data_IF_395558984545
#
_entry.id   IF_395558984545
#
_cell.length_a   1.000
_cell.length_b   1.000
_cell.length_c   1.000
_cell.angle_alpha   90.00
_cell.angle_beta   90.00
_cell.angle_gamma   90.00
#
_symmetry.space_group_name_H-M   'P 1'
#
loop_
_entity.id
_entity.type
_entity.pdbx_description
1 polymer ?
#
# COMPACT_ATOMS: atom_id res chain seq x y z
N UNK A 1 1.12 -27.17 -35.28
CA UNK A 1 0.96 -25.83 -35.64
C UNK A 1 0.60 -25.32 -34.99
N UNK A 2 0.24 -24.93 -33.70
CA UNK A 2 0.47 -23.56 -32.68
C UNK A 2 -0.74 -22.13 -32.68
N UNK A 3 -1.14 -22.12 -31.62
CA UNK A 3 -2.31 -21.05 -31.80
C UNK A 3 -3.39 -21.63 -30.69
N UNK A 4 -3.38 -21.79 -28.97
CA UNK A 4 -4.27 -21.37 -28.28
C UNK A 4 -3.89 -20.79 -26.61
N UNK A 5 -2.40 -20.91 -26.39
CA UNK A 5 -2.52 -20.27 -24.80
C UNK A 5 -1.36 -18.79 -24.35
N UNK A 6 -1.97 -17.69 -25.50
CA UNK A 6 -1.56 -16.62 -24.96
C UNK A 6 -2.10 -15.81 -24.14
N UNK A 7 -3.77 -15.86 -23.94
CA UNK A 7 -4.45 -14.56 -23.83
C UNK A 7 -4.56 -14.35 -22.34
N UNK A 8 -4.35 -15.57 -21.52
CA UNK A 8 -4.25 -15.37 -20.28
C UNK A 8 -2.92 -14.23 -19.08
N UNK A 9 -1.75 -14.88 -19.99
CA UNK A 9 -1.31 -13.94 -18.95
C UNK A 9 -0.75 -12.76 -19.77
N UNK A 10 -1.20 -11.97 -20.32
CA UNK A 10 -0.97 -10.71 -21.13
C UNK A 10 -2.17 -9.99 -20.24
N UNK A 11 -3.59 -10.38 -19.65
CA UNK A 11 -3.98 -9.44 -19.61
C UNK A 11 -3.76 -9.81 -18.07
N UNK A 12 -3.63 -10.87 -17.25
CA UNK A 12 -2.54 -10.79 -15.81
C UNK A 12 -1.43 -9.57 -15.46
N UNK A 13 -0.81 -9.36 -16.39
CA UNK A 13 0.56 -8.58 -16.34
C UNK A 13 -0.12 -7.01 -16.94
N UNK A 14 -1.15 -6.60 -17.81
CA UNK A 14 -1.57 -5.52 -17.86
C UNK A 14 -2.50 -5.13 -15.93
N UNK A 15 -2.45 -6.06 -15.44
CA UNK A 15 -3.55 -5.87 -14.23
C UNK A 15 -2.49 -5.47 -13.41
N UNK A 16 -1.08 -5.96 -13.48
CA UNK A 16 -0.13 -6.01 -12.49
C UNK A 16 0.49 -4.78 -12.66
N UNK A 17 0.40 -4.05 -13.25
CA UNK A 17 0.74 -2.61 -14.26
C UNK A 17 0.15 -1.77 -13.09
N UNK A 18 -0.78 -1.77 -12.59
CA UNK A 18 -2.04 -0.96 -12.04
C UNK A 18 -2.08 -1.73 -10.34
N UNK A 19 -1.27 -2.46 -10.20
CA UNK A 19 -0.54 -2.62 -9.01
C UNK A 19 -0.43 -1.24 -7.66
N UNK A 20 0.75 -0.41 -8.42
CA UNK A 20 1.49 0.43 -7.38
C UNK A 20 0.41 1.24 -6.69
N UNK A 21 -0.57 1.79 -8.10
CA UNK A 21 -1.07 2.77 -7.47
C UNK A 21 -2.07 2.56 -6.82
N UNK A 22 -2.80 1.02 -6.41
CA UNK A 22 -3.71 0.58 -6.09
C UNK A 22 -3.22 0.22 -4.53
N UNK A 23 -2.36 -0.37 -4.28
CA UNK A 23 -1.64 0.14 -2.77
C UNK A 23 -1.59 1.19 -2.15
N UNK A 24 -1.21 2.74 -2.72
CA UNK A 24 -1.38 3.75 -2.30
C UNK A 24 -2.41 4.40 -2.04
N UNK A 25 -3.60 4.18 -3.06
CA UNK A 25 -4.59 5.04 -2.75
C UNK A 25 -5.91 3.83 -1.72
N UNK A 26 -5.65 2.50 -2.66
CA UNK A 26 -6.82 2.17 -1.12
C UNK A 26 -6.02 2.46 0.46
N UNK A 27 -4.37 2.63 0.58
CA UNK A 27 -4.26 2.34 1.89
C UNK A 27 -4.45 3.67 2.27
N UNK A 28 -4.42 4.85 1.26
CA UNK A 28 -5.01 6.04 2.33
C UNK A 28 -6.55 6.36 2.22
N UNK A 29 -7.55 5.28 1.45
CA UNK A 29 -8.84 5.95 1.70
C UNK A 29 -9.06 4.38 2.93
N UNK A 30 -8.58 3.63 2.90
CA UNK A 30 -8.46 2.73 4.39
C UNK A 30 -8.50 3.13 5.76
N UNK A 31 -7.11 4.59 5.24
CA UNK A 31 -7.54 5.46 6.66
C UNK A 31 -8.15 5.75 7.41
N UNK A 32 -9.45 6.42 6.06
CA UNK A 32 -10.66 6.94 6.09
C UNK A 32 -11.99 6.29 6.48
N UNK A 33 -12.16 5.02 5.73
CA UNK A 33 -13.00 4.26 6.14
C UNK A 33 -12.53 3.66 7.52
N UNK A 34 -11.26 3.42 8.10
CA UNK A 34 -11.53 2.92 9.54
C UNK A 34 -12.10 3.81 10.23
N UNK A 35 -11.33 5.33 10.32
CA UNK A 35 -11.90 6.22 10.96
C UNK A 35 -14.06 6.21 10.72
N UNK A 36 -14.59 6.08 9.42
CA UNK A 36 -15.79 6.19 9.28
C UNK A 36 -16.45 5.09 10.40
N UNK A 37 -15.67 3.98 10.11
CA UNK A 37 -16.50 2.25 10.51
C UNK A 37 -16.15 2.74 12.27
N UNK A 38 -14.77 3.33 12.67
CA UNK A 38 -14.91 3.14 14.14
C UNK A 38 -16.12 3.98 14.77
N UNK A 39 -16.53 4.80 13.89
CA UNK A 39 -17.79 5.51 14.28
C UNK A 39 -18.97 4.85 14.85
N UNK A 40 -19.03 3.53 14.21
CA UNK A 40 -20.08 2.57 14.10
C UNK A 40 -19.63 1.46 14.98
N UNK A 41 -18.66 0.69 14.87
CA UNK A 41 -18.20 -0.28 15.25
C UNK A 41 -16.65 -0.47 15.57
N UNK A 42 -16.25 0.04 17.02
CA UNK A 42 -14.47 -0.27 16.86
C UNK A 42 -13.46 -1.92 16.65
N UNK A 43 -14.59 -2.52 16.95
CA UNK A 43 -13.32 -4.07 16.40
C UNK A 43 -13.32 -3.97 15.16
N UNK A 44 -13.87 -3.07 14.00
CA UNK A 44 -14.12 -3.76 13.10
C UNK A 44 -13.30 -2.72 12.37
N UNK A 45 -12.16 -2.03 12.75
CA UNK A 45 -11.11 -0.97 12.35
C UNK A 45 -9.66 -1.68 13.05
N UNK A 46 -9.88 -2.84 13.85
CA UNK A 46 -8.47 -4.12 13.60
C UNK A 46 -8.57 -4.42 12.47
N UNK A 47 -9.68 -5.30 12.01
CA UNK A 47 -9.94 -5.71 11.09
C UNK A 47 -9.84 -5.35 9.64
N UNK A 48 -10.10 -4.37 9.69
CA UNK A 48 -10.22 -3.77 8.07
C UNK A 48 -8.61 -3.05 8.00
N UNK A 49 -8.03 -2.54 8.89
CA UNK A 49 -6.21 -2.50 8.74
C UNK A 49 -5.69 -3.61 8.78
N UNK A 50 -5.95 -4.69 9.14
CA UNK A 50 -5.38 -6.09 9.24
C UNK A 50 -5.59 -6.65 7.33
N UNK A 51 -6.71 -6.85 7.11
CA UNK A 51 -7.26 -7.28 5.85
C UNK A 51 -6.41 -6.14 4.45
N UNK A 52 -6.40 -4.70 4.57
CA UNK A 52 -5.90 -4.22 3.93
C UNK A 52 -4.07 -3.95 3.76
N UNK A 53 -3.56 -4.25 4.99
CA UNK A 53 -2.45 -4.47 4.67
C UNK A 53 -1.63 -6.00 3.98
N UNK A 54 -2.66 -7.16 4.52
CA UNK A 54 -2.77 -8.44 4.23
C UNK A 54 -3.03 -8.38 2.82
N UNK A 55 -3.73 -8.03 2.10
CA UNK A 55 -4.03 -7.80 0.31
C UNK A 55 -2.80 -7.25 -0.07
N UNK A 56 -2.63 -5.74 0.69
CA UNK A 56 -1.04 -5.00 -0.04
C UNK A 56 0.28 -5.94 -0.10
N UNK A 57 0.06 -7.07 1.20
CA UNK A 57 1.06 -7.77 1.09
C UNK A 57 1.41 -8.57 0.23
N UNK A 58 -0.25 -9.47 -0.39
CA UNK A 58 -0.02 -10.12 -1.78
C UNK A 58 -0.08 -9.42 -2.83
N UNK A 59 -0.15 -8.34 -3.09
CA UNK A 59 0.54 -7.80 -4.25
C UNK A 59 1.13 -7.31 -4.06
N UNK A 60 2.25 -7.07 -3.47
CA UNK A 60 3.60 -6.71 -3.61
C UNK A 60 4.52 -7.87 -4.09
N UNK A 61 3.95 -9.10 -3.51
CA UNK A 61 4.55 -10.67 -4.02
C UNK A 61 4.46 -10.98 -5.60
N UNK A 62 2.99 -10.12 -6.31
CA UNK A 62 3.13 -10.24 -7.62
C UNK A 62 3.71 -9.00 -8.19
N UNK A 63 4.08 -7.85 -8.01
CA UNK A 63 4.79 -6.79 -7.93
C UNK A 63 6.11 -7.36 -8.01
N UNK A 64 6.73 -7.81 -7.37
CA UNK A 64 8.23 -8.69 -7.34
C UNK A 64 8.07 -9.69 -8.36
N UNK A 65 7.18 -10.59 -8.25
CA UNK A 65 7.48 -11.50 -9.56
C UNK A 65 7.02 -10.69 -11.25
N UNK A 66 6.35 -9.62 -11.32
CA UNK A 66 6.67 -9.14 -12.76
C UNK A 66 8.05 -8.25 -12.50
N UNK A 67 8.62 -7.67 -11.56
CA UNK A 67 9.80 -7.05 -12.43
C UNK A 67 10.67 -7.84 -12.40
N UNK A 68 10.71 -9.17 -11.49
CA UNK A 68 12.21 -10.24 -11.85
C UNK A 68 12.00 -10.86 -12.99
N UNK A 69 10.37 -11.13 -13.52
CA UNK A 69 10.28 -11.19 -14.83
C UNK A 69 10.36 -10.68 -16.11
N UNK A 70 9.38 -9.58 -16.47
CA UNK A 70 9.07 -8.81 -17.48
C UNK A 70 10.03 -7.14 -17.70
N UNK A 71 10.72 -6.71 -15.94
CA UNK A 71 11.10 -5.65 -15.73
C UNK A 71 10.48 -4.53 -14.81
N UNK A 72 11.45 -3.50 -14.58
CA UNK A 72 10.54 -2.41 -14.07
C UNK A 72 9.33 -1.60 -14.28
N UNK A 73 8.52 -1.66 -13.54
CA UNK A 73 7.26 -0.95 -13.52
C UNK A 73 7.44 0.82 -13.82
N UNK A 74 6.49 1.14 -15.17
CA UNK A 74 6.62 2.37 -15.06
C UNK A 74 5.01 3.03 -14.64
N UNK A 75 4.39 3.80 -13.82
CA UNK A 75 3.57 4.19 -13.78
C UNK A 75 3.15 5.43 -14.08
N UNK A 76 2.79 6.28 -14.82
CA UNK A 76 2.20 7.65 -15.34
C UNK A 76 0.50 7.85 -15.23
N UNK A 77 0.52 8.59 -13.74
CA UNK A 77 -0.71 8.84 -12.68
C UNK A 77 -0.87 10.29 -13.83
N UNK A 78 -2.73 9.70 -14.09
CA UNK A 78 -3.45 10.36 -14.74
C UNK A 78 -3.21 10.20 -16.43
N UNK A 79 -1.88 9.52 -16.65
CA UNK A 79 -1.39 9.53 -18.21
C UNK A 79 -1.06 10.72 -18.57
N UNK A 80 -0.17 11.97 -17.94
CA UNK A 80 0.75 13.19 -17.91
C UNK A 80 2.29 12.04 -17.65
N UNK A 81 3.15 12.23 -19.17
CA UNK A 81 4.66 12.08 -19.06
C UNK A 81 5.40 12.81 -18.53
N UNK A 82 6.48 12.27 -17.59
CA UNK A 82 7.51 13.29 -17.12
C UNK A 82 8.34 14.31 -18.17
N UNK A 83 8.32 15.80 -17.67
CA UNK A 83 8.63 15.76 -16.37
C UNK A 83 7.82 16.64 -15.64
N UNK A 84 6.56 16.22 -16.39
CA UNK A 84 4.49 17.04 -15.63
C UNK A 84 4.00 16.66 -14.62
N UNK A 85 4.33 14.93 -14.88
CA UNK A 85 3.07 14.06 -14.26
C UNK A 85 4.02 13.48 -13.51
N UNK A 86 3.27 12.72 -12.28
CA UNK A 86 3.59 12.08 -10.95
C UNK A 86 3.42 10.58 -11.71
N UNK A 87 5.17 9.84 -11.53
CA UNK A 87 5.49 8.60 -11.95
C UNK A 87 5.73 7.47 -10.74
N UNK A 88 5.05 6.74 -10.88
CA UNK A 88 5.66 5.56 -9.64
C UNK A 88 6.47 4.47 -10.48
N UNK A 89 7.64 4.09 -10.05
CA UNK A 89 8.75 3.32 -10.99
C UNK A 89 9.18 2.18 -9.78
N UNK A 90 8.59 0.86 -10.13
CA UNK A 90 8.86 -0.02 -9.44
C UNK A 90 9.93 -1.08 -9.84
N UNK A 91 11.58 -1.23 -8.96
CA UNK A 91 12.28 -2.27 -9.34
C UNK A 91 11.94 -2.84 -8.61
N UNK A 92 13.23 -3.88 -8.79
CA UNK A 92 13.26 -4.93 -8.19
C UNK A 92 13.63 -4.87 -6.90
N UNK A 93 14.65 -3.87 -6.44
CA UNK A 93 15.14 -3.01 -4.79
C UNK A 93 13.65 -2.48 -3.91
N UNK A 94 13.08 -1.95 -5.04
CA UNK A 94 11.57 -0.74 -4.43
C UNK A 94 10.45 -2.33 -3.59
N UNK A 95 10.08 -3.29 -4.63
CA UNK A 95 9.34 -4.68 -4.70
C UNK A 95 10.21 -5.25 -3.27
N UNK A 96 11.49 -5.39 -3.34
CA UNK A 96 11.59 -6.15 -2.28
C UNK A 96 11.50 -5.17 -0.79
N UNK A 97 11.90 -3.83 -1.04
CA UNK A 97 11.39 -2.94 0.35
C UNK A 97 10.39 -2.92 0.78
N UNK A 98 9.35 -3.24 -0.39
CA UNK A 98 7.91 -2.98 -0.59
C UNK A 98 7.42 -4.39 0.48
N UNK A 99 7.48 -5.10 0.26
CA UNK A 99 7.29 -6.49 0.40
C UNK A 99 8.44 -6.21 2.23
N UNK A 100 8.97 -5.72 2.64
CA UNK A 100 9.68 -5.75 3.90
C UNK A 100 9.05 -4.92 5.04
N UNK A 101 8.54 -3.27 4.44
CA UNK A 101 7.22 -2.66 5.22
C UNK A 101 6.43 -3.32 5.76
N UNK A 102 5.39 -3.67 4.66
CA UNK A 102 4.27 -4.55 4.59
C UNK A 102 4.37 -5.54 5.22
N UNK A 103 5.53 -6.27 5.58
CA UNK A 103 5.90 -7.50 6.56
C UNK A 103 5.59 -6.76 8.13
N UNK A 104 6.64 -5.86 8.10
CA UNK A 104 6.83 -5.66 9.53
C UNK A 104 5.74 -4.83 9.79
N UNK A 105 5.06 -4.23 9.65
CA UNK A 105 3.47 -3.45 9.35
C UNK A 105 2.65 -4.61 9.99
N UNK A 106 2.32 -5.73 8.76
CA UNK A 106 1.40 -6.81 9.69
C UNK A 106 1.79 -7.27 10.85
N UNK A 107 3.06 -7.27 10.92
CA UNK A 107 2.96 -8.20 12.36
C UNK A 107 3.40 -7.22 13.32
N UNK A 108 3.38 -5.74 13.67
CA UNK A 108 3.03 -4.71 14.43
C UNK A 108 1.04 -4.73 14.34
N UNK A 109 0.89 -4.71 13.48
CA UNK A 109 -0.53 -4.37 13.53
C UNK A 109 -0.87 -5.65 14.31
N UNK A 110 -0.79 -6.91 14.09
CA UNK A 110 -0.91 -8.27 15.42
C UNK A 110 -1.15 -7.76 16.46
N UNK A 111 0.31 -7.53 16.65
CA UNK A 111 0.92 -7.09 18.03
C UNK A 111 0.10 -5.89 18.51
N UNK A 112 0.00 -4.55 18.24
CA UNK A 112 -0.82 -3.84 18.78
C UNK A 112 -1.94 -4.28 19.29
N UNK A 113 -2.67 -5.09 18.64
CA UNK A 113 -4.07 -5.64 18.97
C UNK A 113 -4.33 -5.88 21.05
N UNK A 114 -3.61 -6.00 21.25
CA UNK A 114 -3.81 -6.85 23.11
C UNK A 114 -3.13 -5.18 23.39
N UNK A 115 -2.31 -4.89 23.01
CA UNK A 115 -1.55 -3.26 23.65
C UNK A 115 -2.51 -2.56 23.27
N UNK A 116 -3.48 -2.09 22.29
CA UNK A 116 -4.41 -0.98 22.45
C UNK A 116 -5.72 -1.52 22.85
N UNK A 117 -6.22 -2.71 23.01
CA UNK A 117 -7.40 -2.92 23.91
C UNK A 117 -7.38 -2.39 25.30
N UNK A 118 -5.59 -2.47 25.68
CA UNK A 118 -5.42 -2.49 27.12
C UNK A 118 -5.53 -1.38 27.44
N UNK A 119 -4.05 -0.52 26.98
CA UNK A 119 -3.67 0.48 27.09
C UNK A 119 -4.49 2.10 26.73
N UNK A 120 -5.39 1.80 25.77
CA UNK A 120 -5.85 3.14 25.13
C UNK A 120 -7.61 2.69 25.36
N UNK A 121 -7.66 4.26 25.90
CA UNK A 121 -9.58 4.68 25.41
C UNK A 121 -10.15 4.36 24.28
N UNK A 122 -11.01 3.96 24.48
CA UNK A 122 -12.04 3.04 23.43
C UNK A 122 -11.95 4.64 22.03
N UNK A 123 -12.28 5.50 22.36
CA UNK A 123 -11.82 6.69 21.52
C UNK A 123 -10.69 6.51 21.11
N UNK A 124 -9.46 6.47 21.47
CA UNK A 124 -7.71 6.58 20.88
C UNK A 124 -7.98 5.46 20.27
N UNK A 125 -8.45 4.15 20.69
CA UNK A 125 -8.26 3.28 19.14
C UNK A 125 -8.55 3.42 17.95
N UNK A 126 -9.52 4.15 17.73
CA UNK A 126 -9.87 4.12 15.87
C UNK A 126 -8.79 5.08 15.80
N UNK A 127 -8.38 6.05 16.28
CA UNK A 127 -7.19 7.34 15.66
C UNK A 127 -6.00 6.36 15.60
N UNK A 128 -5.93 5.55 16.75
CA UNK A 128 -4.19 4.70 16.55
C UNK A 128 -4.37 3.90 14.98
N UNK A 129 -5.60 3.04 14.89
CA UNK A 129 -4.93 2.07 13.47
C UNK A 129 -5.41 3.24 12.25
N UNK A 130 -6.24 4.88 12.64
CA UNK A 130 -6.36 5.39 11.46
C UNK A 130 -5.01 5.72 11.39
N UNK A 131 -4.23 6.22 12.01
CA UNK A 131 -2.45 7.12 11.54
C UNK A 131 -2.26 6.26 11.68
N UNK A 132 -2.26 5.02 12.33
CA UNK A 132 -1.20 3.04 11.47
C UNK A 132 -1.51 3.71 10.29
N UNK A 133 -2.75 3.19 9.49
CA UNK A 133 -3.04 2.82 8.50
C UNK A 133 -2.28 4.26 7.66
N UNK A 134 -2.71 5.19 7.70
CA UNK A 134 -1.82 6.67 6.98
C UNK A 134 -0.58 6.42 6.78
N UNK A 135 -0.06 5.83 8.36
CA UNK A 135 2.01 5.34 8.07
C UNK A 135 2.40 4.80 7.10
N UNK A 136 1.03 3.62 7.14
CA UNK A 136 1.69 2.19 6.30
C UNK A 136 1.38 2.96 5.07
N UNK A 137 0.42 3.81 4.53
CA UNK A 137 0.13 4.30 3.19
C UNK A 137 1.47 5.00 2.78
N UNK A 138 2.16 6.02 4.11
CA UNK A 138 2.95 6.96 3.26
C UNK A 138 4.35 6.25 3.06
N UNK A 139 4.70 5.40 3.71
CA UNK A 139 5.47 4.22 3.68
C UNK A 139 5.60 3.58 2.28
N UNK A 140 4.57 3.30 2.29
CA UNK A 140 4.45 2.42 0.97
C UNK A 140 4.49 3.39 -0.38
N UNK A 141 3.94 4.44 -0.38
CA UNK A 141 4.05 5.37 -1.44
C UNK A 141 5.63 6.28 -1.23
N UNK A 142 5.95 6.22 -0.53
CA UNK A 142 7.93 6.61 -0.36
C UNK A 142 8.44 5.79 -1.49
N UNK A 143 8.01 4.17 -1.23
CA UNK A 143 8.99 3.31 -1.73
C UNK A 143 8.65 3.09 -3.50
N UNK A 144 7.25 3.47 -3.94
CA UNK A 144 6.59 3.38 -4.90
C UNK A 144 7.25 4.35 -5.82
N UNK A 145 7.30 6.11 -5.35
CA UNK A 145 7.57 6.86 -6.21
C UNK A 145 8.71 7.11 -6.83
N UNK A 146 8.70 7.44 -7.84
CA UNK A 146 10.16 7.95 -8.80
C UNK A 146 9.91 9.48 -9.10
N UNK A 147 9.23 10.36 -8.36
CA UNK A 147 9.27 11.95 -8.19
C UNK A 147 9.64 12.50 -6.59
N UNK A 148 10.30 13.57 -6.68
CA UNK A 148 11.12 13.92 -5.80
C UNK A 148 9.69 14.91 -4.96
N UNK A 149 8.61 15.73 -5.58
CA UNK A 149 7.71 16.25 -5.26
C UNK A 149 7.01 15.20 -4.43
N UNK A 150 6.32 13.70 -5.11
CA UNK A 150 5.46 13.45 -4.16
C UNK A 150 6.37 12.37 -3.00
N UNK A 151 7.95 12.10 -3.37
CA UNK A 151 8.76 11.23 -2.05
C UNK A 151 8.08 12.55 -0.73
N UNK A 152 8.73 13.51 -1.14
CA UNK A 152 8.88 14.71 0.20
C UNK A 152 7.29 14.74 0.38
N UNK A 153 5.99 14.92 -0.18
CA UNK A 153 4.65 14.67 0.55
C UNK A 153 4.07 13.42 0.95
N UNK A 154 5.05 12.40 0.71
CA UNK A 154 4.34 11.15 1.50
C UNK A 154 5.16 10.90 2.47
N UNK A 155 6.59 11.39 2.70
CA UNK A 155 7.68 11.42 3.77
C UNK A 155 6.86 12.56 4.83
N UNK A 156 6.48 13.70 4.40
CA UNK A 156 5.37 14.42 5.49
C UNK A 156 4.48 13.78 5.92
N UNK A 157 3.35 12.90 5.31
CA UNK A 157 2.19 11.71 5.46
C UNK A 157 2.89 11.12 6.65
N UNK A 158 3.65 10.91 6.32
CA UNK A 158 4.81 9.68 7.34
C UNK A 158 5.19 10.41 8.59
N UNK A 159 5.87 11.20 8.41
CA UNK A 159 5.90 12.20 10.05
C UNK A 159 5.17 12.83 10.43
N UNK A 160 3.51 13.46 10.32
CA UNK A 160 3.03 13.50 11.16
C UNK A 160 1.92 13.14 11.55
N UNK A 161 2.55 11.29 11.00
CA UNK A 161 1.71 9.75 11.80
C UNK A 161 2.75 9.43 12.50
N UNK A 162 3.66 9.93 12.81
CA UNK A 162 4.84 9.33 13.94
C UNK A 162 5.00 10.51 15.46
#
# INVERSE_FOLDING_TARGET
MSGHAKGGGQGLMLIAEQFPVLIVTTGVFAGYTILLAGLVNRRSCFFISLATIFSHLVLSFFILHHVLTVGTIHYWLGGWRPPWGIEYVVDGLNAYVLIIVLFVSLVAAIYSKRSVEHELEARKQVTFYTIFQLLVAGLCGVVLTGDLFNLYVLTEVASLTT
#
